data_IF_724177825054
#
_entry.id   IF_724177825054
#
_cell.length_a   1.000
_cell.length_b   1.000
_cell.length_c   1.000
_cell.angle_alpha   90.00
_cell.angle_beta   90.00
_cell.angle_gamma   90.00
#
_symmetry.space_group_name_H-M   'P 1'
#
loop_
_entity.id
_entity.type
_entity.pdbx_description
1 polymer ?
#
# COMPACT_ATOMS: atom_id res chain seq x y z
N UNK A 1 16.93 0.27 -39.53
CA UNK A 1 16.90 0.82 -38.13
C UNK A 1 14.76 0.81 -37.35
N UNK A 2 14.09 0.12 -37.85
CA UNK A 2 12.94 0.24 -37.59
C UNK A 2 11.95 -1.61 -37.79
N UNK A 3 12.72 -2.64 -37.84
CA UNK A 3 12.21 -3.94 -38.12
C UNK A 3 11.98 -4.41 -36.72
N UNK A 4 12.56 -3.98 -35.49
CA UNK A 4 11.63 -4.95 -34.61
C UNK A 4 11.19 -3.87 -33.25
N UNK A 5 11.04 -3.10 -33.53
CA UNK A 5 10.15 -1.86 -32.24
C UNK A 5 8.67 -2.99 -32.39
N UNK A 6 7.81 -3.68 -33.34
CA UNK A 6 6.82 -3.95 -33.28
C UNK A 6 6.80 -5.66 -32.49
N UNK A 7 7.92 -5.91 -33.02
CA UNK A 7 8.28 -7.63 -32.31
C UNK A 7 8.19 -7.46 -30.63
N UNK A 8 8.88 -6.24 -30.42
CA UNK A 8 9.83 -5.73 -28.83
C UNK A 8 8.28 -5.31 -28.00
N UNK A 9 7.48 -4.39 -28.38
CA UNK A 9 6.07 -4.01 -28.10
C UNK A 9 4.85 -4.86 -27.49
N UNK A 10 4.87 -5.89 -29.03
CA UNK A 10 3.58 -7.13 -28.84
C UNK A 10 4.58 -8.21 -27.69
N UNK A 11 5.64 -8.51 -27.36
CA UNK A 11 6.41 -9.18 -26.50
C UNK A 11 5.91 -8.35 -25.38
N UNK A 12 5.67 -6.97 -24.86
CA UNK A 12 5.89 -5.90 -24.17
C UNK A 12 4.24 -6.49 -23.53
N UNK A 13 3.17 -6.60 -24.30
CA UNK A 13 2.08 -6.61 -23.94
C UNK A 13 1.80 -8.02 -23.55
N UNK A 14 2.32 -9.12 -23.92
CA UNK A 14 2.17 -10.56 -23.45
C UNK A 14 2.67 -10.82 -22.12
N UNK A 15 4.11 -9.85 -21.68
CA UNK A 15 4.58 -10.07 -20.41
C UNK A 15 3.13 -8.96 -19.23
N UNK A 16 2.52 -8.10 -20.30
CA UNK A 16 1.70 -7.07 -19.13
C UNK A 16 0.67 -8.19 -18.50
N UNK A 17 0.17 -8.69 -20.09
CA UNK A 17 -0.66 -10.18 -19.34
C UNK A 17 -0.19 -11.03 -18.53
N UNK A 18 0.87 -11.40 -18.40
CA UNK A 18 1.59 -12.95 -17.98
C UNK A 18 1.34 -12.08 -16.40
N UNK A 19 1.64 -11.14 -16.15
CA UNK A 19 1.99 -10.36 -14.38
C UNK A 19 0.73 -10.31 -14.09
N UNK A 20 -0.78 -9.97 -14.81
CA UNK A 20 -2.12 -10.01 -14.29
C UNK A 20 -2.97 -11.26 -14.53
N UNK A 21 -1.94 -12.15 -14.68
CA UNK A 21 -2.46 -13.54 -14.69
C UNK A 21 -1.78 -14.12 -13.48
N UNK A 22 -0.57 -14.25 -13.45
CA UNK A 22 0.37 -14.90 -12.38
C UNK A 22 -0.25 -13.71 -10.99
N UNK A 23 -0.60 -12.60 -11.06
CA UNK A 23 -0.72 -12.24 -9.48
C UNK A 23 -2.39 -12.21 -9.90
N UNK A 24 -3.14 -12.08 -10.32
CA UNK A 24 -4.50 -12.49 -9.73
C UNK A 24 -4.86 -13.78 -9.72
N UNK A 25 -3.97 -15.23 -9.90
CA UNK A 25 -3.94 -16.33 -9.52
C UNK A 25 -3.43 -16.58 -8.54
N UNK A 26 -2.08 -15.80 -7.59
CA UNK A 26 -1.51 -15.87 -6.36
C UNK A 26 -2.44 -15.30 -5.28
N UNK A 27 -3.16 -14.23 -5.91
CA UNK A 27 -4.01 -13.75 -4.90
C UNK A 27 -5.72 -13.91 -4.68
N UNK A 28 -5.52 -15.00 -5.35
CA UNK A 28 -7.39 -15.08 -5.69
C UNK A 28 -7.60 -15.63 -4.37
N UNK A 29 -6.77 -16.14 -3.29
CA UNK A 29 -7.58 -16.45 -1.80
C UNK A 29 -6.89 -15.88 -0.87
N UNK A 30 -6.44 -14.51 -0.99
CA UNK A 30 -6.27 -13.38 -0.33
C UNK A 30 -7.17 -12.71 0.22
N UNK A 31 -7.98 -13.35 1.78
CA UNK A 31 -9.09 -12.20 1.83
C UNK A 31 -8.62 -11.46 3.35
N UNK A 32 -9.39 -10.36 3.10
CA UNK A 32 -9.11 -9.41 4.12
C UNK A 32 -7.54 -8.76 4.16
N UNK A 33 -7.17 -8.52 3.00
CA UNK A 33 -5.49 -8.00 2.92
C UNK A 33 -5.82 -6.32 3.38
N UNK A 34 -4.36 -6.05 4.26
CA UNK A 34 -4.44 -4.63 4.31
C UNK A 34 -2.90 -4.20 4.03
N UNK A 35 -2.87 -3.34 3.01
CA UNK A 35 -1.86 -2.90 2.55
C UNK A 35 -0.78 -1.81 3.64
N UNK A 36 -0.01 -2.01 4.10
CA UNK A 36 1.15 -1.38 4.67
C UNK A 36 1.97 -0.63 3.94
N UNK A 37 2.03 0.84 3.77
CA UNK A 37 3.52 1.71 2.92
C UNK A 37 3.76 2.61 3.95
N UNK A 38 5.07 2.92 3.67
CA UNK A 38 5.76 4.05 4.29
C UNK A 38 7.26 3.66 3.58
N UNK A 39 8.34 4.46 4.42
CA UNK A 39 9.50 4.71 3.80
C UNK A 39 10.50 3.05 4.06
N UNK A 40 11.02 2.95 2.59
CA UNK A 40 12.18 2.45 2.73
C UNK A 40 13.55 2.22 3.10
N UNK A 41 13.74 3.48 4.06
CA UNK A 41 14.65 4.28 4.34
C UNK A 41 15.12 4.14 6.17
N UNK A 42 13.57 3.56 6.89
CA UNK A 42 13.12 3.36 8.28
C UNK A 42 14.30 2.63 8.80
N UNK A 43 14.77 2.43 9.60
CA UNK A 43 15.49 1.15 10.04
C UNK A 43 15.22 0.94 11.36
N UNK A 44 15.09 -0.66 11.56
CA UNK A 44 14.90 -1.10 12.66
C UNK A 44 15.39 -0.58 14.33
N UNK A 45 14.60 0.15 15.38
CA UNK A 45 14.54 0.47 16.79
C UNK A 45 14.12 2.10 15.92
N UNK A 46 13.91 2.89 15.27
CA UNK A 46 13.28 3.64 15.23
C UNK A 46 12.24 3.38 15.34
N UNK A 47 11.22 4.95 16.36
CA UNK A 47 9.83 4.57 16.92
C UNK A 47 8.49 4.17 15.55
N UNK A 48 8.76 4.42 13.99
CA UNK A 48 8.31 4.23 13.29
C UNK A 48 8.45 2.84 12.89
N UNK A 49 9.45 2.24 13.04
CA UNK A 49 9.57 0.95 12.52
C UNK A 49 8.76 0.18 13.53
N UNK A 50 9.35 0.19 14.82
CA UNK A 50 8.66 -0.64 15.69
C UNK A 50 6.80 -0.98 15.62
N UNK A 51 6.06 0.94 15.76
CA UNK A 51 4.55 0.62 15.54
C UNK A 51 4.21 0.27 14.22
N UNK A 52 4.97 0.14 12.89
CA UNK A 52 4.71 -0.39 11.59
C UNK A 52 4.96 -2.19 12.25
N UNK A 53 5.65 -2.72 13.44
CA UNK A 53 6.02 -4.14 13.48
C UNK A 53 4.44 -4.50 14.21
N UNK A 54 4.17 -3.48 15.07
CA UNK A 54 2.89 -3.28 16.05
C UNK A 54 1.75 -3.43 15.10
N UNK A 55 1.48 -2.90 14.18
CA UNK A 55 0.33 -3.02 12.82
C UNK A 55 -0.20 -4.20 12.47
N UNK A 56 1.67 -3.78 11.55
CA UNK A 56 1.49 -5.75 11.17
C UNK A 56 0.85 -6.53 11.94
N UNK A 57 0.99 -6.58 13.15
CA UNK A 57 0.52 -8.00 14.62
C UNK A 57 -0.39 -7.57 14.79
N UNK A 58 -0.94 -6.64 14.93
CA UNK A 58 -2.38 -6.22 15.31
C UNK A 58 -3.26 -6.79 14.46
N UNK A 59 -2.95 -6.19 13.04
CA UNK A 59 -3.91 -6.74 11.53
C UNK A 59 -3.95 -7.51 11.76
N UNK A 60 -2.93 -9.11 12.11
CA UNK A 60 -3.47 -10.72 11.50
C UNK A 60 -4.11 -10.73 12.59
N UNK A 61 -4.14 -10.53 14.27
CA UNK A 61 -4.70 -10.90 15.25
C UNK A 61 -5.84 -10.70 15.26
N UNK A 62 -6.30 -9.67 14.52
CA UNK A 62 -7.53 -9.61 14.06
C UNK A 62 -8.21 -10.15 12.68
N UNK A 63 -7.38 -11.07 12.23
CA UNK A 63 -7.90 -11.72 11.12
C UNK A 63 -7.84 -10.91 9.54
N UNK A 64 -6.55 -10.12 9.67
CA UNK A 64 -6.28 -9.72 8.31
C UNK A 64 -4.95 -10.45 7.67
N UNK A 65 -4.74 -10.12 6.46
CA UNK A 65 -3.53 -10.59 5.25
C UNK A 65 -2.60 -9.06 5.59
N UNK A 66 -1.50 -9.58 5.99
CA UNK A 66 -0.62 -8.19 5.58
C UNK A 66 0.15 -8.00 4.41
N UNK A 67 -0.56 -7.22 3.38
CA UNK A 67 0.23 -6.76 1.74
C UNK A 67 1.27 -5.64 1.91
N UNK A 68 2.92 -5.61 1.41
CA UNK A 68 3.29 -4.72 1.33
C UNK A 68 4.13 -4.57 0.40
N UNK A 69 4.92 -4.10 -0.21
CA UNK A 69 6.25 -3.68 -1.19
C UNK A 69 7.23 -4.76 -1.62
N UNK A 70 7.54 -5.41 -0.34
CA UNK A 70 8.42 -6.29 0.08
C UNK A 70 9.73 -5.82 0.31
N UNK A 71 9.80 -4.26 0.27
CA UNK A 71 11.50 -3.91 0.25
C UNK A 71 11.88 -3.88 1.78
N UNK A 72 12.73 -3.11 2.12
CA UNK A 72 13.01 -2.48 3.51
C UNK A 72 12.23 -1.90 4.59
N UNK A 73 13.02 -1.45 5.61
CA UNK A 73 12.01 -0.15 6.66
C UNK A 73 10.38 -0.74 6.77
N UNK A 74 9.76 0.61 6.83
CA UNK A 74 7.87 -0.04 7.14
C UNK A 74 7.67 -1.19 6.40
N UNK A 75 8.04 -0.92 5.12
CA UNK A 75 7.57 -2.65 4.33
C UNK A 75 7.95 -3.90 5.40
N UNK A 76 9.20 -3.92 5.78
CA UNK A 76 9.60 -4.98 6.00
C UNK A 76 9.11 -5.16 7.75
N UNK A 77 9.05 -3.72 8.51
CA UNK A 77 8.22 -3.74 9.34
C UNK A 77 7.22 -4.39 9.76
N UNK A 78 6.55 -3.97 8.84
CA UNK A 78 4.71 -4.86 8.66
C UNK A 78 5.19 -6.09 8.02
N UNK A 79 5.63 -6.50 8.10
CA UNK A 79 6.07 -8.15 7.24
C UNK A 79 6.33 -8.85 8.32
N UNK A 80 7.29 -8.17 9.05
CA UNK A 80 7.72 -8.70 10.30
C UNK A 80 6.85 -8.86 11.60
N UNK A 81 6.10 -7.92 11.90
CA UNK A 81 4.48 -8.22 12.82
C UNK A 81 3.77 -9.42 12.33
N UNK A 82 3.61 -9.19 11.27
CA UNK A 82 2.94 -10.19 10.65
C UNK A 82 2.98 -11.62 10.76
N UNK A 83 4.31 -11.44 10.66
CA UNK A 83 4.90 -13.19 9.85
C UNK A 83 5.13 -13.51 11.37
N UNK A 84 5.29 -12.92 12.79
CA UNK A 84 5.67 -13.39 14.05
C UNK A 84 4.14 -13.37 14.94
N UNK A 85 3.17 -12.82 14.08
CA UNK A 85 2.24 -13.32 14.43
C UNK A 85 1.13 -14.58 14.47
N UNK A 86 2.34 -15.22 13.23
CA UNK A 86 1.92 -16.35 12.50
C UNK A 86 1.13 -16.11 11.49
N UNK A 87 0.75 -15.12 10.73
CA UNK A 87 -0.60 -14.63 9.80
C UNK A 87 0.56 -14.93 8.50
N UNK A 88 -0.26 -14.61 7.04
CA UNK A 88 0.06 -14.29 5.79
C UNK A 88 0.55 -12.79 6.10
N UNK A 89 1.79 -13.08 5.03
CA UNK A 89 2.65 -11.78 5.15
C UNK A 89 3.51 -11.79 3.82
N UNK A 90 2.52 -10.93 2.58
CA UNK A 90 2.58 -10.81 1.32
C UNK A 90 3.65 -9.75 0.86
N UNK A 91 4.16 -9.85 0.05
CA UNK A 91 5.26 -8.81 -0.76
C UNK A 91 4.94 -8.66 -2.08
N UNK A 92 4.38 -7.56 -2.35
CA UNK A 92 4.32 -7.38 -3.78
C UNK A 92 5.70 -6.34 -4.38
N UNK A 93 6.95 -7.22 -5.05
CA UNK A 93 8.32 -6.67 -4.99
C UNK A 93 8.19 -6.09 -6.67
N UNK A 94 8.89 -5.03 -6.85
CA UNK A 94 8.86 -4.29 -8.25
C UNK A 94 10.84 -4.69 -8.30
N UNK A 95 10.56 -4.88 -9.88
CA UNK A 95 12.30 -5.14 -10.14
C UNK A 95 12.40 -3.59 -10.21
N UNK A 96 13.81 -3.04 -9.87
CA UNK A 96 14.62 -2.01 -9.82
C UNK A 96 15.94 -2.14 -10.58
N UNK A 97 16.09 -0.83 -10.82
CA UNK A 97 18.24 -0.66 -11.59
C UNK A 97 18.99 -1.45 -10.65
N UNK A 98 18.51 -0.99 -9.44
CA UNK A 98 19.70 -1.89 -7.86
C UNK A 98 18.44 -2.36 -7.31
N UNK A 99 18.92 -4.04 -7.40
CA UNK A 99 18.32 -4.74 -6.26
C UNK A 99 17.50 -4.34 -5.07
N UNK A 100 16.67 -4.35 -5.14
CA UNK A 100 15.90 -4.16 -3.34
C UNK A 100 15.72 -5.50 -2.82
N UNK A 101 16.13 -6.69 -2.49
CA UNK A 101 16.46 -7.81 -1.75
C UNK A 101 14.83 -8.16 -1.11
N UNK A 102 14.06 -8.59 -1.35
CA UNK A 102 13.04 -8.91 -0.57
C UNK A 102 13.26 -8.96 0.48
N UNK A 103 12.37 -8.38 1.80
CA UNK A 103 12.28 -8.86 3.28
C UNK A 103 12.77 -10.24 3.43
N UNK A 104 13.07 -10.68 4.87
CA UNK A 104 12.87 -12.21 4.63
C UNK A 104 11.40 -12.63 5.43
N UNK A 105 10.51 -11.55 6.42
CA UNK A 105 10.06 -11.92 6.61
C UNK A 105 8.10 -11.81 5.87
N UNK A 106 8.45 -12.26 4.72
CA UNK A 106 7.55 -12.28 3.21
C UNK A 106 7.91 -13.61 3.43
N UNK A 107 6.20 -14.11 2.91
CA UNK A 107 5.67 -15.88 3.17
C UNK A 107 5.14 -16.21 1.42
N UNK A 108 4.69 -14.83 1.13
CA UNK A 108 4.36 -15.06 -0.04
C UNK A 108 5.22 -14.12 -0.95
N UNK A 109 5.44 -13.80 -2.14
CA UNK A 109 6.36 -13.22 -3.17
C UNK A 109 5.74 -13.20 -4.63
N UNK A 110 5.57 -12.34 -4.73
CA UNK A 110 5.30 -11.77 -5.99
C UNK A 110 5.82 -10.51 -6.86
N UNK A 111 6.61 -10.83 -7.82
CA UNK A 111 7.76 -9.97 -8.53
C UNK A 111 6.64 -9.13 -9.83
N UNK A 112 6.78 -8.43 -9.76
CA UNK A 112 6.32 -7.29 -11.04
C UNK A 112 7.85 -6.01 -11.66
N UNK A 113 7.31 -6.65 -12.97
CA UNK A 113 8.33 -5.43 -13.57
C UNK A 113 7.45 -4.10 -13.91
N UNK A 114 6.16 -4.28 -14.06
CA UNK A 114 5.45 -2.72 -14.31
C UNK A 114 4.79 -2.35 -12.92
N UNK A 115 4.97 -1.26 -13.12
CA UNK A 115 4.50 -0.33 -11.93
C UNK A 115 3.14 -0.47 -11.77
N UNK A 116 2.22 -0.29 -12.83
CA UNK A 116 0.24 -0.39 -12.94
C UNK A 116 -0.05 -2.09 -12.55
N UNK A 117 0.77 -2.64 -13.27
CA UNK A 117 0.38 -4.03 -12.92
C UNK A 117 0.40 -4.13 -11.28
N UNK A 118 1.69 -3.56 -10.53
CA UNK A 118 1.53 -4.17 -9.42
C UNK A 118 0.65 -3.39 -8.59
N UNK A 119 0.42 -2.11 -9.14
CA UNK A 119 -0.67 -1.12 -8.34
C UNK A 119 -1.80 -1.39 -8.42
N UNK A 120 -2.81 -2.42 -9.49
CA UNK A 120 -3.74 -2.97 -9.47
C UNK A 120 -3.89 -3.82 -8.81
N UNK A 121 -2.94 -4.76 -7.80
CA UNK A 121 -2.76 -5.82 -7.39
C UNK A 121 -3.44 -5.58 -5.71
N UNK A 122 -2.58 -4.21 -5.31
CA UNK A 122 -2.83 -3.52 -4.53
C UNK A 122 -3.53 -3.16 -3.94
N UNK A 123 -4.64 -2.78 -4.88
CA UNK A 123 -6.05 -1.56 -5.06
C UNK A 123 -7.12 -2.66 -4.92
N UNK A 124 -6.96 -3.77 -5.75
CA UNK A 124 -7.60 -4.74 -6.00
C UNK A 124 -8.54 -5.42 -4.83
N UNK A 125 -7.43 -5.69 -3.90
CA UNK A 125 -7.61 -7.05 -2.75
C UNK A 125 -7.67 -6.31 -1.69
N UNK A 126 -7.10 -5.29 -1.61
CA UNK A 126 -7.03 -3.95 0.01
C UNK A 126 -8.76 -4.42 0.27
N UNK A 127 -8.47 -4.37 1.59
CA UNK A 127 -9.56 -3.85 2.90
C UNK A 127 -9.24 -2.83 3.72
N UNK A 128 -8.18 -2.40 3.37
CA UNK A 128 -7.69 -0.53 4.12
C UNK A 128 -5.95 -0.57 3.33
N UNK A 129 -6.09 0.94 3.72
CA UNK A 129 -4.20 1.00 3.22
C UNK A 129 -4.40 1.47 4.89
N UNK A 130 -2.71 1.27 5.55
CA UNK A 130 -2.18 2.13 6.81
C UNK A 130 -0.68 2.43 5.94
N UNK A 131 -1.02 3.92 6.44
CA UNK A 131 0.35 4.89 5.19
C UNK A 131 1.11 5.58 6.81
N UNK A 132 2.42 4.84 6.78
CA UNK A 132 3.20 5.22 7.40
C UNK A 132 4.39 7.03 6.70
N UNK A 133 4.41 7.31 7.76
CA UNK A 133 5.62 8.44 7.06
C UNK A 133 6.39 7.77 5.78
N UNK A 134 6.68 8.71 4.69
CA UNK A 134 7.22 8.00 3.68
C UNK A 134 8.02 8.85 2.70
N UNK A 135 8.11 8.44 1.68
CA UNK A 135 9.35 9.40 0.45
C UNK A 135 8.08 9.51 -0.53
N UNK A 136 8.06 9.65 -1.90
CA UNK A 136 7.47 9.85 -3.33
C UNK A 136 6.78 8.70 -3.46
N UNK A 137 7.24 7.48 -3.57
CA UNK A 137 6.10 6.00 -3.05
C UNK A 137 5.21 5.85 -2.91
N UNK A 138 5.89 6.21 -1.33
CA UNK A 138 4.71 6.32 -0.02
C UNK A 138 3.38 7.44 -0.79
N UNK A 139 3.70 8.36 -1.12
CA UNK A 139 3.02 9.88 -1.56
C UNK A 139 2.46 9.09 -3.00
N UNK A 140 2.94 8.84 -3.79
CA UNK A 140 1.96 8.04 -4.98
C UNK A 140 1.03 7.32 -4.70
N UNK A 141 1.25 6.13 -4.13
CA UNK A 141 0.05 5.08 -3.21
C UNK A 141 -0.72 5.72 -2.55
N UNK A 142 -0.69 6.83 -1.60
CA UNK A 142 -1.72 7.58 -1.26
C UNK A 142 -2.32 8.63 -2.39
N UNK A 143 -2.18 9.33 -3.17
CA UNK A 143 -2.81 9.97 -4.08
C UNK A 143 -3.39 9.11 -5.05
N UNK A 144 -2.80 8.10 -5.66
CA UNK A 144 -3.65 6.78 -6.70
C UNK A 144 -4.75 6.12 -5.91
N UNK A 145 -4.48 6.33 -4.10
CA UNK A 145 -5.83 6.00 -3.54
C UNK A 145 -7.25 6.33 -3.34
N UNK A 146 -6.82 8.10 -2.96
CA UNK A 146 -7.92 8.82 -2.61
C UNK A 146 -8.42 9.30 -4.30
N UNK A 147 -7.48 9.38 -5.45
CA UNK A 147 -8.09 9.17 -6.48
C UNK A 147 -9.37 8.91 -7.61
N UNK A 148 -8.56 7.08 -7.05
CA UNK A 148 -9.30 6.18 -7.36
C UNK A 148 -10.85 5.75 -6.81
N UNK A 149 -10.85 6.56 -5.14
CA UNK A 149 -11.82 5.96 -4.29
C UNK A 149 -12.82 7.46 -4.81
N UNK A 150 -12.18 9.12 -5.18
CA UNK A 150 -12.89 9.57 -5.30
C UNK A 150 -13.83 9.34 -6.42
N UNK A 151 -12.97 9.32 -7.55
CA UNK A 151 -13.80 8.80 -8.91
C UNK A 151 -14.49 7.60 -8.59
N UNK A 152 -14.81 6.83 -7.55
CA UNK A 152 -15.78 5.81 -7.81
C UNK A 152 -14.85 4.62 -8.84
N UNK A 153 -13.85 4.86 -9.08
CA UNK A 153 -13.21 3.43 -10.01
C UNK A 153 -13.12 2.01 -9.21
N UNK A 154 -12.93 2.35 -7.52
CA UNK A 154 -13.00 1.34 -6.67
C UNK A 154 -13.54 1.61 -5.22
N UNK A 155 -14.14 0.16 -4.96
CA UNK A 155 -14.75 0.69 -3.58
C UNK A 155 -14.23 1.04 -2.75
N UNK A 156 -15.11 2.03 -1.98
CA UNK A 156 -14.70 2.71 -0.58
C UNK A 156 -14.15 1.71 0.28
N UNK A 157 -12.39 2.01 0.71
CA UNK A 157 -12.20 1.69 1.77
C UNK A 157 -11.28 2.66 2.37
N UNK A 158 -11.22 2.39 3.98
CA UNK A 158 -10.15 3.12 4.91
C UNK A 158 -8.88 3.40 4.47
N UNK A 159 -8.35 4.49 4.13
CA UNK A 159 -7.36 5.06 3.83
C UNK A 159 -6.38 5.93 5.38
N UNK A 160 -5.88 5.07 5.87
CA UNK A 160 -5.65 5.66 7.26
C UNK A 160 -4.02 6.14 7.24
N UNK A 161 -3.86 7.32 7.73
CA UNK A 161 -2.39 7.97 7.98
C UNK A 161 -1.82 8.17 8.89
N UNK A 162 -0.62 7.09 9.30
CA UNK A 162 0.28 7.46 10.00
C UNK A 162 0.88 8.34 10.76
N UNK A 163 1.45 9.34 11.55
CA UNK A 163 1.50 10.42 12.50
C UNK A 163 0.99 11.99 11.71
N UNK A 164 0.30 11.80 12.45
CA UNK A 164 -0.55 12.98 12.41
C UNK A 164 0.38 14.65 12.21
N UNK A 165 0.95 14.54 12.40
CA UNK A 165 1.88 15.74 12.51
C UNK A 165 3.25 15.80 11.09
N UNK A 166 3.46 14.78 10.99
CA UNK A 166 4.04 13.85 9.47
C UNK A 166 3.09 14.73 8.38
N UNK A 167 1.86 14.69 8.51
CA UNK A 167 1.04 14.55 7.44
C UNK A 167 -0.05 15.70 7.18
N UNK A 168 0.42 16.69 8.75
CA UNK A 168 -0.16 17.77 8.71
C UNK A 168 -0.21 18.84 7.42
N UNK A 169 1.10 18.98 7.55
CA UNK A 169 1.74 19.90 6.05
C UNK A 169 1.24 19.57 4.86
N UNK A 170 0.96 18.67 4.38
CA UNK A 170 0.31 18.10 3.08
C UNK A 170 -1.28 18.46 3.38
N UNK A 171 -2.06 18.14 4.14
CA UNK A 171 -3.30 18.10 4.91
C UNK A 171 -3.74 19.66 4.43
N UNK A 172 -2.94 20.49 5.29
CA UNK A 172 -2.72 21.93 5.11
C UNK A 172 -2.98 22.25 3.56
N UNK A 173 -1.73 22.06 3.33
CA UNK A 173 -1.80 22.61 1.53
C UNK A 173 -3.18 22.02 1.02
N UNK A 174 -3.77 20.84 0.87
CA UNK A 174 -4.83 20.63 0.20
C UNK A 174 -6.12 21.26 0.44
N UNK A 175 -6.41 22.03 2.07
CA UNK A 175 -7.16 22.37 2.12
C UNK A 175 -7.07 24.26 1.67
N UNK A 176 -6.10 24.62 1.86
CA UNK A 176 -5.89 26.39 1.80
C UNK A 176 -5.85 26.28 0.05
N UNK A 177 -5.38 25.50 -0.89
CA UNK A 177 -4.60 25.31 -1.72
C UNK A 177 -6.07 24.29 -3.04
N UNK A 178 -6.71 23.36 -2.54
CA UNK A 178 -7.01 22.51 -3.80
C UNK A 178 -8.23 22.87 -3.23
N UNK A 179 -9.00 22.34 -1.82
CA UNK A 179 -9.95 22.84 -1.65
C UNK A 179 -11.04 24.24 -1.55
N UNK A 180 -10.04 25.28 -1.31
CA UNK A 180 -10.43 27.07 -1.50
C UNK A 180 -10.30 27.34 -2.65
N UNK A 181 -9.49 26.71 -3.30
CA UNK A 181 -9.87 26.81 -4.66
C UNK A 181 -10.87 26.31 -5.86
N UNK A 182 -11.91 25.19 -5.56
CA UNK A 182 -12.80 24.13 -5.36
C UNK A 182 -12.19 23.22 -6.59
N UNK A 183 -11.09 23.18 -6.29
CA UNK A 183 -10.48 21.26 -7.14
C UNK A 183 -10.87 20.48 -6.74
N UNK A 184 -10.89 20.28 -5.37
CA UNK A 184 -11.96 19.50 -4.71
C UNK A 184 -12.66 19.55 -3.65
N UNK A 185 -13.83 18.59 -3.16
CA UNK A 185 -15.11 19.05 -2.21
C UNK A 185 -14.62 18.73 -1.13
N UNK A 186 -15.39 19.40 0.26
CA UNK A 186 -15.00 18.86 1.46
C UNK A 186 -14.82 17.41 1.42
N UNK A 187 -15.92 16.73 0.82
CA UNK A 187 -15.95 15.19 1.20
C UNK A 187 -14.92 14.11 0.96
N UNK A 188 -14.30 15.15 0.13
CA UNK A 188 -12.81 13.89 -0.31
C UNK A 188 -12.18 14.49 0.10
N UNK A 189 -11.92 14.84 1.45
CA UNK A 189 -11.19 15.16 2.63
C UNK A 189 -11.42 14.05 3.51
N UNK A 190 -12.16 13.58 3.62
CA UNK A 190 -13.16 11.92 4.09
C UNK A 190 -12.94 10.98 3.65
N UNK A 191 -11.77 11.31 2.80
CA UNK A 191 -11.42 9.59 2.10
C UNK A 191 -10.30 8.81 3.06
N UNK A 192 -9.97 9.63 3.50
CA UNK A 192 -8.90 9.48 4.34
C UNK A 192 -8.97 10.28 6.00
N UNK A 193 -8.41 8.88 6.83
CA UNK A 193 -7.79 9.99 8.48
C UNK A 193 -6.46 9.63 8.75
N UNK A 194 -7.02 10.62 10.00
CA UNK A 194 -5.14 10.16 11.08
C UNK A 194 -5.17 9.48 12.28
N UNK A 195 -4.15 8.62 12.58
CA UNK A 195 -3.62 8.43 13.46
C UNK A 195 -2.92 8.39 13.93
N UNK A 196 -2.32 7.89 15.19
CA UNK A 196 -0.83 7.91 15.89
C UNK A 196 -0.55 7.08 16.65
N UNK A 197 -1.38 5.55 17.04
CA UNK A 197 -1.39 4.52 17.28
C UNK A 197 -1.58 3.36 16.77
N UNK A 198 -1.21 2.11 17.04
CA UNK A 198 -1.33 1.07 16.19
C UNK A 198 -3.02 0.34 16.08
N UNK A 199 -3.63 0.98 17.43
CA UNK A 199 -4.68 0.22 17.86
C UNK A 199 -6.09 1.19 17.19
N UNK A 200 -5.82 2.27 17.15
CA UNK A 200 -6.63 3.42 16.28
C UNK A 200 -6.50 3.10 15.07
N UNK A 201 -5.55 2.29 14.29
CA UNK A 201 -5.42 2.08 12.83
C UNK A 201 -6.63 0.96 12.48
N UNK A 202 -6.45 -0.09 13.67
CA UNK A 202 -7.48 -1.55 13.60
C UNK A 202 -9.09 -1.01 13.45
N UNK A 203 -9.23 -0.08 14.31
CA UNK A 203 -10.67 0.79 15.08
C UNK A 203 -10.99 1.26 14.08
N UNK A 204 -9.95 1.91 13.21
CA UNK A 204 -10.82 2.52 12.03
C UNK A 204 -11.37 1.51 11.04
N UNK A 205 -10.23 0.69 11.08
CA UNK A 205 -10.64 -0.65 9.82
C UNK A 205 -12.07 -1.38 10.46
N UNK A 206 -12.16 -1.73 11.61
CA UNK A 206 -13.78 -2.36 12.44
C UNK A 206 -14.96 -1.73 12.06
N UNK A 207 -14.48 -0.22 12.65
CA UNK A 207 -15.63 0.78 12.34
C UNK A 207 -16.41 0.90 11.20
N UNK A 208 -15.35 0.87 10.06
CA UNK A 208 -15.51 1.01 8.55
C UNK A 208 -16.48 -0.38 8.36
N UNK A 209 -16.48 -1.27 8.34
CA UNK A 209 -16.97 -2.87 7.99
C UNK A 209 -17.39 -3.28 8.98
N UNK A 210 -17.89 -2.68 10.15
CA UNK A 210 -19.36 -2.87 11.40
C UNK A 210 -20.79 -2.21 11.18
N UNK A 211 -20.81 -1.65 9.74
CA UNK A 211 -21.93 -1.12 9.09
C UNK A 211 -22.54 -1.85 8.25
#
# INVERSE_FOLDING_TARGET
MGENIFADEAWRIFRIMAEFVDGFEELENVKNAVTVWGSARVKEGDEWYEKAVEVGKLLVENGYTVITGGGPGIMEAANKGATLAGGNSIGLNIELPHEQKPNPYIKTLISFRYFFTRKVMFVKYAKAFVIFPGGFGTLDEFTEAITLIQTERIHKFPVILFDRNYWSGLIEWMKENQLKRGYISSDDLLIFSTVDEPEEAIQQIQNFYKY
#
